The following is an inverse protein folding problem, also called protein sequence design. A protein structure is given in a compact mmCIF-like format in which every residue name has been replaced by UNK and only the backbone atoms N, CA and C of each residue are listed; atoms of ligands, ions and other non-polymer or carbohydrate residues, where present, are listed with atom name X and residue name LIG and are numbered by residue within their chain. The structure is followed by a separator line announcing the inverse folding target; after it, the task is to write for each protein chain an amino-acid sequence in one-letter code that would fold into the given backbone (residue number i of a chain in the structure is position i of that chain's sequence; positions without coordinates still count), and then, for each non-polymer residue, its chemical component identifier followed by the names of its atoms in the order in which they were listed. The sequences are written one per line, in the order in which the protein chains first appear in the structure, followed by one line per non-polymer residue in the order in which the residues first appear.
data_IF_009381335432
#
_entry.id   IF_009381335432
#
_cell.length_a   1.000
_cell.length_b   1.000
_cell.length_c   1.000
_cell.angle_alpha   90.00
_cell.angle_beta   90.00
_cell.angle_gamma   90.00
#
_symmetry.space_group_name_H-M   'P 1'
#
loop_
_entity.id
_entity.type
_entity.pdbx_description
1 polymer ?
#
# COMPACT_ATOMS: atom_id res chain seq x y z
N UNK A 1 12.86 13.39 -17.17
CA UNK A 1 12.71 13.27 -16.06
C UNK A 1 13.14 11.96 -15.57
N UNK A 2 13.65 11.49 -14.29
CA UNK A 2 14.10 9.90 -13.66
C UNK A 2 12.74 9.08 -13.39
N UNK A 3 11.72 9.03 -13.68
CA UNK A 3 11.19 8.35 -13.51
C UNK A 3 9.45 8.30 -14.65
N UNK A 4 9.68 8.69 -15.67
CA UNK A 4 9.05 7.79 -16.66
C UNK A 4 8.62 7.07 -16.93
N UNK A 5 7.28 6.34 -16.60
CA UNK A 5 6.76 4.69 -17.47
C UNK A 5 6.95 3.43 -16.37
N UNK A 6 6.72 3.43 -15.29
CA UNK A 6 6.44 2.44 -14.56
C UNK A 6 5.23 3.06 -13.39
N UNK A 7 4.14 2.01 -13.34
CA UNK A 7 3.21 2.23 -12.29
C UNK A 7 3.83 1.19 -11.36
N UNK A 8 4.78 0.23 -11.36
CA UNK A 8 5.28 -1.11 -10.42
C UNK A 8 6.14 -0.36 -8.78
N UNK A 9 6.30 0.93 -8.81
CA UNK A 9 6.53 1.44 -7.40
C UNK A 9 5.38 1.73 -6.66
N UNK A 10 4.10 1.77 -7.09
CA UNK A 10 2.82 2.45 -6.61
C UNK A 10 1.91 1.41 -6.02
N UNK A 11 2.27 0.39 -7.24
CA UNK A 11 1.95 -0.95 -6.94
C UNK A 11 2.25 -1.68 -5.83
N UNK A 12 4.05 -1.83 -5.39
CA UNK A 12 4.03 -2.18 -4.50
C UNK A 12 4.10 -2.09 -3.19
N UNK A 13 3.39 -0.63 -3.26
CA UNK A 13 3.20 -0.03 -2.00
C UNK A 13 1.42 -0.26 -1.37
N UNK A 14 0.85 -1.54 -1.96
CA UNK A 14 0.01 -1.89 -1.76
C UNK A 14 0.35 -3.33 -1.22
N UNK A 15 1.19 -3.75 -1.43
CA UNK A 15 1.60 -4.95 -0.97
C UNK A 15 2.36 -4.84 0.44
N UNK A 16 2.55 -3.56 0.84
CA UNK A 16 3.80 -3.43 1.41
C UNK A 16 2.69 -2.41 2.96
N UNK A 17 1.50 -1.85 2.04
CA UNK A 17 0.92 -1.56 3.03
C UNK A 17 0.01 -2.74 3.54
N UNK A 18 -0.74 -3.70 2.91
CA UNK A 18 -1.24 -4.63 3.51
C UNK A 18 -0.18 -5.56 4.69
N UNK A 19 1.22 -5.90 4.41
CA UNK A 19 1.84 -6.39 5.32
C UNK A 19 1.80 -5.68 6.34
N UNK A 20 1.87 -4.05 6.41
CA UNK A 20 1.25 -2.82 7.86
C UNK A 20 0.30 -3.37 8.27
N UNK A 21 -0.48 -3.37 7.31
CA UNK A 21 -2.00 -3.49 8.10
C UNK A 21 -2.29 -5.52 8.65
N UNK A 22 -1.80 -6.02 7.95
CA UNK A 22 -1.71 -7.50 9.09
C UNK A 22 -0.95 -7.11 10.03
N UNK A 23 0.49 -6.73 9.56
CA UNK A 23 1.34 -6.61 11.43
C UNK A 23 0.62 -5.79 12.14
N UNK A 24 0.21 -4.70 12.01
CA UNK A 24 -0.95 -4.20 13.01
C UNK A 24 -1.88 -4.75 13.50
N UNK A 25 -2.49 -5.48 12.87
CA UNK A 25 -3.69 -6.77 13.90
C UNK A 25 -3.06 -7.48 14.42
N UNK A 26 -2.40 -8.01 14.37
CA UNK A 26 -1.15 -8.80 15.11
C UNK A 26 -0.69 -8.31 16.52
N UNK A 27 0.06 -7.19 15.86
CA UNK A 27 -0.13 -6.50 17.12
C UNK A 27 -1.56 -5.43 17.98
N UNK A 28 -2.34 -5.67 17.55
CA UNK A 28 -3.54 -5.34 18.25
C UNK A 28 -3.51 -6.51 19.20
N UNK A 29 -4.08 -7.62 18.64
CA UNK A 29 -4.27 -8.54 18.93
C UNK A 29 -3.39 -9.40 20.11
N UNK A 30 -1.62 -8.99 20.23
CA UNK A 30 -0.91 -8.95 20.72
C UNK A 30 -1.67 -7.93 22.59
N UNK A 31 -1.95 -6.54 21.81
CA UNK A 31 -1.84 -5.66 22.80
C UNK A 31 -3.09 -6.04 23.69
N UNK A 32 -4.50 -6.76 23.38
CA UNK A 32 -5.63 -7.50 24.08
C UNK A 32 -5.07 -8.50 24.83
N UNK A 33 -4.49 -9.44 24.16
CA UNK A 33 -3.62 -10.32 25.12
C UNK A 33 -2.83 -9.92 26.42
N UNK A 34 -2.01 -9.16 26.07
CA UNK A 34 -1.25 -8.48 26.97
C UNK A 34 -1.81 -7.85 28.20
N UNK A 35 -3.22 -7.06 27.82
CA UNK A 35 -4.32 -6.70 28.86
C UNK A 35 -4.46 -7.65 29.72
N UNK A 36 -4.98 -8.68 29.36
CA UNK A 36 -5.33 -9.70 30.22
C UNK A 36 -4.22 -10.58 30.90
N UNK A 37 -3.31 -10.68 30.61
CA UNK A 37 -2.15 -11.67 31.19
C UNK A 37 -1.28 -10.89 32.02
N UNK A 38 -1.46 -9.55 32.09
CA UNK A 38 -0.08 -8.78 32.83
C UNK A 38 -0.72 -7.32 33.21
N UNK A 39 -1.43 -7.47 34.67
CA UNK A 39 -2.35 -6.36 35.66
C UNK A 39 -0.79 -5.53 36.07
N UNK A 40 -1.55 -4.68 35.53
CA UNK A 40 -0.60 -2.97 36.00
C UNK A 40 0.07 -2.58 34.71
N UNK A 41 0.43 -3.20 33.69
CA UNK A 41 1.11 -2.27 32.87
C UNK A 41 0.83 -0.92 32.44
N UNK A 42 1.26 -0.10 31.98
CA UNK A 42 1.50 1.10 32.11
C UNK A 42 0.04 1.26 30.56
N UNK A 43 -0.57 2.09 30.53
CA UNK A 43 -1.58 2.05 29.51
C UNK A 43 -1.40 3.15 28.42
N UNK A 44 -1.85 2.36 27.13
CA UNK A 44 -1.11 2.98 25.95
C UNK A 44 -0.24 2.84 25.35
N UNK A 45 0.77 2.09 25.57
CA UNK A 45 2.67 2.00 24.49
C UNK A 45 1.76 1.19 23.63
N UNK A 46 1.23 -0.29 24.20
CA UNK A 46 0.92 -0.85 23.64
C UNK A 46 -0.07 -0.43 22.12
N UNK A 47 -0.96 0.19 22.60
CA UNK A 47 -2.19 0.97 21.57
C UNK A 47 -1.97 1.83 20.94
N UNK A 48 -0.95 2.82 21.04
CA UNK A 48 -0.17 4.04 20.03
C UNK A 48 0.57 2.90 19.17
N UNK A 49 1.15 2.06 19.37
CA UNK A 49 2.43 1.23 18.49
C UNK A 49 0.92 0.66 17.61
N UNK A 50 -0.03 -0.29 17.95
CA UNK A 50 -1.57 -0.39 17.11
C UNK A 50 -1.63 0.00 16.41
N UNK A 51 -2.09 1.76 16.94
CA UNK A 51 -2.63 2.23 16.07
C UNK A 51 -1.83 2.94 15.04
N UNK A 52 -0.21 3.33 15.24
CA UNK A 52 0.62 3.78 14.18
C UNK A 52 0.39 2.90 12.79
N UNK A 53 0.95 1.65 13.26
CA UNK A 53 0.89 0.24 12.14
C UNK A 53 -0.09 0.54 11.76
N UNK A 54 -1.60 -0.05 11.96
CA UNK A 54 -2.67 -0.38 11.27
C UNK A 54 -2.97 1.43 10.25
N UNK A 55 -3.04 2.58 10.85
CA UNK A 55 -2.69 3.98 10.20
C UNK A 55 -2.24 3.88 8.90
N UNK A 56 -0.64 3.50 9.45
CA UNK A 56 0.09 3.40 8.41
C UNK A 56 0.25 2.22 7.24
N UNK A 57 -0.36 1.00 7.38
CA UNK A 57 -0.64 0.09 6.51
C UNK A 57 -1.86 0.79 5.68
N UNK A 58 -2.79 1.50 6.60
CA UNK A 58 -3.95 1.71 5.39
C UNK A 58 -3.54 3.18 4.45
N UNK A 59 -2.56 4.05 5.04
CA UNK A 59 -2.31 5.05 4.20
C UNK A 59 -1.53 4.45 2.99
N UNK A 60 -0.49 3.30 3.21
CA UNK A 60 0.30 2.72 1.76
C UNK A 60 -0.50 2.28 1.00
N UNK A 61 -2.01 1.62 1.37
CA UNK A 61 -2.49 0.70 0.87
C UNK A 61 -3.37 2.04 -0.16
N UNK A 62 -3.79 2.81 0.29
CA UNK A 62 -4.70 4.39 -0.43
C UNK A 62 -3.62 4.64 -1.32
N UNK A 63 -2.00 5.43 -1.41
CA UNK A 63 -1.36 5.38 -1.60
C UNK A 63 -0.76 4.90 -2.91
N UNK A 64 -1.34 3.18 -2.88
CA UNK A 64 -0.84 2.43 -4.16
C UNK A 64 -2.23 2.29 -5.19
N UNK A 65 -3.39 2.56 -4.27
CA UNK A 65 -4.56 2.68 -4.89
C UNK A 65 -4.72 3.85 -6.09
N UNK A 66 -4.56 5.07 -5.32
CA UNK A 66 -3.92 6.39 -5.96
C UNK A 66 -3.11 6.28 -6.88
N UNK A 67 -1.95 5.75 -6.83
CA UNK A 67 -0.95 5.61 -8.19
C UNK A 67 -1.63 4.88 -9.00
N UNK A 68 -2.40 2.94 -9.18
CA UNK A 68 -2.69 2.59 -10.30
C UNK A 68 -3.53 3.71 -11.08
N UNK A 69 -4.64 4.49 -9.46
CA UNK A 69 -5.47 5.33 -10.85
C UNK A 69 -4.73 6.33 -11.94
N UNK A 70 -3.42 7.02 -11.00
CA UNK A 70 -2.83 8.43 -11.74
C UNK A 70 -2.04 7.29 -12.88
N UNK A 71 -1.62 6.23 -12.83
CA UNK A 71 -1.01 5.48 -14.04
C UNK A 71 -1.90 5.20 -15.12
N UNK A 72 -3.35 4.25 -14.32
CA UNK A 72 -4.18 4.77 -15.82
C UNK A 72 -4.47 5.71 -16.63
N UNK A 73 -4.49 6.29 -16.03
CA UNK A 73 -4.85 8.29 -16.29
C UNK A 73 -3.62 8.52 -17.19
N UNK A 74 -1.84 8.39 -16.91
CA UNK A 74 -1.09 8.48 -17.46
C UNK A 74 -0.85 7.71 -18.91
N UNK A 75 -1.32 6.53 -18.73
CA UNK A 75 -0.96 5.48 -20.15
C UNK A 75 -2.27 5.80 -20.98
N UNK A 76 -3.88 6.56 -20.65
CA UNK A 76 -4.54 6.79 -21.62
C UNK A 76 -4.40 8.12 -22.44
N UNK A 77 -3.21 8.98 -21.52
CA UNK A 77 -2.92 10.11 -22.04
C UNK A 77 -1.68 9.68 -23.16
N UNK A 78 -1.46 9.14 -23.00
CA UNK A 78 0.06 8.87 -23.79
C UNK A 78 -0.06 8.34 -25.06
N UNK A 79 -1.49 8.19 -25.84
CA UNK A 79 -1.90 7.87 -27.06
C UNK A 79 -1.30 7.18 -27.83
N UNK A 80 -0.24 5.87 -27.20
CA UNK A 80 0.71 5.11 -27.60
C UNK A 80 0.04 3.97 -28.43
N UNK A 81 -0.14 4.04 -30.07
CA UNK A 81 -1.29 3.06 -30.27
C UNK A 81 -0.95 2.02 -29.87
N UNK A 82 -1.79 1.02 -29.68
CA UNK A 82 -2.16 -0.21 -28.74
C UNK A 82 -1.69 -1.63 -29.70
N UNK A 83 -1.09 -1.06 -30.90
CA UNK A 83 -0.93 -1.94 -32.04
C UNK A 83 0.48 -1.38 -32.68
N UNK A 84 1.26 -2.01 -33.06
CA UNK A 84 2.69 -1.66 -34.19
C UNK A 84 2.25 -2.56 -35.27
N UNK A 85 1.94 -1.96 -36.26
CA UNK A 85 1.72 -2.67 -38.20
C UNK A 85 3.53 -3.03 -38.07
N UNK A 86 3.27 -4.42 -38.30
CA UNK A 86 4.48 -5.38 -38.54
C UNK A 86 4.34 -5.58 -40.25
N UNK A 87 3.97 -5.18 -41.03
CA UNK A 87 4.32 -4.92 -42.29
C UNK A 87 3.24 -4.97 -42.79
N UNK A 88 2.33 -4.01 -44.00
CA UNK A 88 1.61 -3.97 -44.73
C UNK A 88 2.07 -4.44 -46.09
N UNK A 89 1.16 -5.26 -46.53
CA UNK A 89 1.50 -5.50 -47.79
C UNK A 89 0.98 -5.11 -49.21
N UNK A 90 0.85 -4.21 -49.86
CA UNK A 90 0.48 -3.86 -51.25
C UNK A 90 -0.20 -4.97 -52.15
#
# INVERSE_FOLDING_TARGET
MFTSFSIIPLRISIYVGLFFAFTGLLFGLYSVLEHFMVPGLPPGFSLTITAIFTFAGIQLISLGMIGEYIGRIFLSQNKQPQYTIKKEYL
#
